data_IF_813183172905
#
_entry.id   IF_813183172905
#
_cell.length_a   1.000
_cell.length_b   1.000
_cell.length_c   1.000
_cell.angle_alpha   90.00
_cell.angle_beta   90.00
_cell.angle_gamma   90.00
#
_symmetry.space_group_name_H-M   'P 1'
#
loop_
_entity.id
_entity.type
_entity.pdbx_description
1 polymer ?
#
# COMPACT_ATOMS: atom_id res chain seq x y z
N UNK A 1 88.96 -28.98 32.50
CA UNK A 1 88.13 -27.93 32.32
C UNK A 1 86.78 -28.48 32.89
N UNK A 2 86.00 -27.10 32.69
CA UNK A 2 84.74 -26.92 33.81
C UNK A 2 83.60 -27.02 33.11
N UNK A 3 82.81 -28.54 34.27
CA UNK A 3 81.85 -28.85 33.55
C UNK A 3 80.54 -27.85 33.65
N UNK A 4 80.18 -27.56 32.84
CA UNK A 4 78.88 -26.69 32.63
C UNK A 4 77.52 -27.37 33.21
N UNK A 5 76.19 -26.46 34.08
CA UNK A 5 75.93 -27.11 35.22
C UNK A 5 74.81 -27.44 33.70
N UNK A 6 73.61 -28.29 34.49
CA UNK A 6 72.51 -28.78 33.78
C UNK A 6 71.44 -27.80 33.57
N UNK A 7 70.63 -27.82 32.17
CA UNK A 7 69.78 -26.47 31.89
C UNK A 7 68.69 -27.20 33.20
N UNK A 8 68.28 -26.05 34.10
CA UNK A 8 67.26 -26.02 34.97
C UNK A 8 65.54 -26.90 34.33
N UNK A 9 65.50 -27.98 34.57
CA UNK A 9 64.05 -28.42 33.93
C UNK A 9 63.12 -28.01 34.83
N UNK A 10 62.13 -26.99 33.81
CA UNK A 10 60.94 -26.23 34.45
C UNK A 10 60.05 -26.83 34.63
N UNK A 11 59.13 -26.96 35.82
CA UNK A 11 58.48 -27.57 36.72
C UNK A 11 56.69 -27.41 35.75
N UNK A 12 55.76 -28.74 35.81
CA UNK A 12 54.77 -28.56 35.00
C UNK A 12 54.26 -26.93 35.30
N UNK A 13 53.54 -26.53 36.68
CA UNK A 13 52.81 -25.50 37.44
C UNK A 13 53.69 -23.88 36.73
N UNK A 14 55.01 -23.94 36.30
CA UNK A 14 55.65 -22.85 36.31
C UNK A 14 55.63 -22.49 34.49
N UNK A 15 55.08 -23.70 33.52
CA UNK A 15 54.61 -23.55 32.31
C UNK A 15 53.09 -23.32 32.07
N UNK A 16 52.43 -24.08 32.84
CA UNK A 16 50.89 -23.62 33.25
C UNK A 16 50.95 -21.69 33.60
N UNK A 17 51.46 -21.53 34.50
CA UNK A 17 51.24 -20.05 34.46
C UNK A 17 51.70 -19.14 33.40
N UNK A 18 52.71 -19.72 33.16
CA UNK A 18 53.06 -18.82 31.52
C UNK A 18 52.45 -18.76 30.20
N UNK A 19 51.76 -19.93 29.98
CA UNK A 19 51.06 -20.29 29.51
C UNK A 19 49.70 -19.07 29.60
N UNK A 20 49.51 -19.45 31.11
CA UNK A 20 48.36 -17.97 31.19
C UNK A 20 47.53 -17.01 31.17
N UNK A 21 49.57 -16.44 31.28
CA UNK A 21 49.54 -15.27 31.48
C UNK A 21 49.83 -14.56 30.01
N UNK A 22 50.11 -15.37 28.95
CA UNK A 22 49.55 -15.18 27.71
C UNK A 22 48.48 -15.25 26.70
N UNK A 23 47.75 -16.30 27.42
CA UNK A 23 46.49 -17.19 26.70
C UNK A 23 45.23 -16.08 27.15
N UNK A 24 45.19 -15.98 28.23
CA UNK A 24 44.31 -14.48 29.08
C UNK A 24 44.03 -13.55 28.39
N UNK A 25 45.26 -12.41 28.50
CA UNK A 25 44.91 -11.20 27.57
C UNK A 25 44.81 -11.25 25.88
N UNK A 26 45.20 -12.94 25.26
CA UNK A 26 45.29 -12.81 24.15
C UNK A 26 43.57 -13.05 24.00
N UNK A 27 42.53 -13.97 24.41
CA UNK A 27 41.63 -14.37 24.49
C UNK A 27 40.54 -13.20 24.96
N UNK A 28 41.13 -12.56 26.29
CA UNK A 28 40.47 -11.01 26.26
C UNK A 28 40.51 -9.89 25.39
N UNK A 29 41.62 -9.87 24.60
CA UNK A 29 41.31 -8.94 23.31
C UNK A 29 40.48 -9.79 21.67
N UNK A 30 40.72 -11.09 21.99
CA UNK A 30 39.81 -11.63 20.78
C UNK A 30 37.96 -11.64 21.39
N UNK A 31 37.84 -11.17 22.77
CA UNK A 31 36.27 -11.66 22.69
C UNK A 31 36.18 -9.96 22.75
N UNK A 32 36.78 -8.95 23.07
CA UNK A 32 36.91 -7.92 22.83
C UNK A 32 36.64 -7.39 21.02
N UNK A 33 37.37 -7.60 20.37
CA UNK A 33 37.31 -7.33 19.11
C UNK A 33 36.11 -8.05 18.99
N UNK A 34 35.50 -9.22 19.04
CA UNK A 34 34.22 -9.91 18.75
C UNK A 34 33.03 -9.65 18.77
N UNK A 35 33.12 -9.12 20.64
CA UNK A 35 31.97 -8.18 20.82
C UNK A 35 31.75 -6.97 19.99
N UNK A 36 32.99 -5.97 20.26
CA UNK A 36 32.77 -4.76 18.90
C UNK A 36 31.82 -5.24 17.64
N UNK A 37 32.59 -6.48 16.93
CA UNK A 37 32.34 -7.06 15.63
C UNK A 37 30.46 -7.20 15.93
N UNK A 38 29.92 -7.92 16.56
CA UNK A 38 28.57 -8.18 17.19
C UNK A 38 27.70 -7.48 16.98
N UNK A 39 28.34 -6.13 18.18
CA UNK A 39 27.69 -4.95 17.79
C UNK A 39 27.63 -3.92 16.99
N UNK A 40 28.41 -3.83 15.78
CA UNK A 40 28.32 -3.34 15.11
C UNK A 40 27.51 -3.70 13.99
N UNK A 41 27.61 -5.66 13.60
CA UNK A 41 26.56 -6.16 13.19
C UNK A 41 24.98 -6.10 13.50
N UNK A 42 25.00 -5.87 14.72
CA UNK A 42 23.28 -5.72 15.31
C UNK A 42 22.82 -4.39 14.90
N UNK A 43 23.54 -3.36 15.15
CA UNK A 43 23.23 -2.39 15.36
C UNK A 43 22.63 -2.11 13.67
N UNK A 44 23.85 -2.72 12.87
CA UNK A 44 23.20 -2.15 11.05
C UNK A 44 22.20 -3.15 10.98
N UNK A 45 21.92 -4.50 10.97
CA UNK A 45 20.73 -4.93 10.95
C UNK A 45 19.43 -4.54 10.83
N UNK A 46 19.75 -3.87 12.33
CA UNK A 46 18.48 -3.21 12.81
C UNK A 46 18.18 -2.15 11.94
N UNK A 47 18.80 -1.59 11.61
CA UNK A 47 18.55 -0.05 11.15
C UNK A 47 18.29 -0.41 9.71
N UNK A 48 18.70 -1.05 9.27
CA UNK A 48 18.44 -1.36 7.74
C UNK A 48 16.97 -1.99 7.75
N UNK A 49 16.50 -3.02 8.47
CA UNK A 49 15.40 -3.57 8.70
C UNK A 49 14.28 -2.75 8.78
N UNK A 50 14.31 -1.84 9.79
CA UNK A 50 13.27 -0.72 10.20
C UNK A 50 13.22 0.61 8.95
N UNK A 51 13.94 1.24 8.67
CA UNK A 51 14.48 1.84 7.54
C UNK A 51 13.47 1.18 5.96
N UNK A 52 13.91 -0.46 5.86
CA UNK A 52 12.69 -0.79 4.81
C UNK A 52 11.44 -1.03 4.99
N UNK A 53 11.09 -1.16 6.18
CA UNK A 53 9.84 -1.60 6.23
C UNK A 53 8.77 -0.07 6.49
N UNK A 54 9.40 1.01 6.67
CA UNK A 54 8.96 2.08 7.35
C UNK A 54 8.85 2.71 5.95
N UNK A 55 10.03 2.34 4.83
CA UNK A 55 9.53 2.53 3.32
C UNK A 55 8.69 1.98 2.77
N UNK A 56 8.63 0.91 2.90
CA UNK A 56 7.50 -0.11 1.88
C UNK A 56 6.14 0.61 2.80
N UNK A 57 5.53 0.59 3.86
CA UNK A 57 4.81 0.69 4.35
C UNK A 57 4.45 2.37 3.86
N UNK A 58 5.07 3.40 3.89
CA UNK A 58 4.85 4.69 3.22
C UNK A 58 4.80 4.53 1.69
N UNK A 59 5.39 3.83 1.18
CA UNK A 59 5.49 3.21 -0.18
C UNK A 59 3.64 2.91 -0.62
N UNK A 60 3.38 2.19 0.04
CA UNK A 60 1.90 1.68 0.15
C UNK A 60 0.92 2.07 0.47
N UNK A 61 1.05 3.18 1.25
CA UNK A 61 0.57 4.45 1.79
C UNK A 61 0.19 5.40 0.51
N UNK A 62 1.49 5.31 -0.36
CA UNK A 62 1.60 6.40 -1.39
C UNK A 62 0.71 6.07 -2.36
N UNK A 63 0.61 5.05 -2.79
CA UNK A 63 0.37 3.91 -3.84
C UNK A 63 -1.81 4.42 -3.63
N UNK A 64 -1.92 3.60 -2.36
CA UNK A 64 -3.44 4.24 -1.93
C UNK A 64 -4.00 5.42 -1.81
N UNK A 65 -3.28 6.54 -1.59
CA UNK A 65 -3.45 7.77 -1.59
C UNK A 65 -3.56 8.49 -3.04
N UNK A 66 -2.86 7.65 -4.20
CA UNK A 66 -2.81 8.03 -5.61
C UNK A 66 -3.69 7.24 -6.42
N UNK A 67 -4.49 5.96 -5.75
CA UNK A 67 -5.52 5.47 -6.10
C UNK A 67 -6.86 6.13 -5.92
N UNK A 68 -6.50 6.45 -4.73
CA UNK A 68 -7.90 7.22 -4.20
C UNK A 68 -8.05 8.84 -4.46
N UNK A 69 -7.16 8.95 -4.91
CA UNK A 69 -7.14 10.57 -5.90
C UNK A 69 -7.52 10.65 -7.38
N UNK A 70 -7.38 9.67 -8.15
CA UNK A 70 -7.62 8.97 -9.42
C UNK A 70 -8.96 8.64 -9.69
N UNK A 71 -9.05 7.72 -8.63
CA UNK A 71 -10.55 7.69 -8.53
C UNK A 71 -11.72 8.76 -8.25
N UNK A 72 -11.29 9.50 -7.60
CA UNK A 72 -12.05 11.30 -7.09
C UNK A 72 -11.97 11.76 -8.06
N UNK A 73 -11.02 12.10 -8.40
CA UNK A 73 -10.45 13.11 -9.87
C UNK A 73 -11.37 12.43 -10.96
N UNK A 74 -11.90 11.23 -11.35
CA UNK A 74 -12.28 10.50 -12.28
C UNK A 74 -13.99 11.13 -11.67
N UNK A 75 -14.31 10.45 -11.05
CA UNK A 75 -15.98 11.27 -10.38
C UNK A 75 -16.26 12.48 -10.54
N UNK A 76 -15.01 13.56 -10.58
CA UNK A 76 -15.38 15.03 -10.62
C UNK A 76 -15.67 15.30 -11.74
N UNK A 77 -14.77 14.84 -12.75
CA UNK A 77 -14.85 14.80 -13.86
C UNK A 77 -16.22 14.19 -14.84
N UNK A 78 -16.69 13.50 -14.00
CA UNK A 78 -17.59 12.86 -14.82
C UNK A 78 -18.70 13.74 -14.65
N UNK A 79 -19.02 14.42 -13.30
CA UNK A 79 -20.18 14.78 -12.22
C UNK A 79 -20.00 16.52 -13.23
N UNK A 80 -19.09 17.08 -13.34
CA UNK A 80 -18.75 18.01 -14.46
C UNK A 80 -18.95 17.99 -16.00
N UNK A 81 -18.57 17.01 -16.16
CA UNK A 81 -19.10 16.70 -17.92
C UNK A 81 -20.30 16.85 -17.59
N UNK A 82 -20.95 16.24 -17.03
CA UNK A 82 -22.49 15.99 -16.86
C UNK A 82 -23.30 17.11 -16.89
N UNK A 83 -22.95 17.82 -15.99
CA UNK A 83 -23.90 18.85 -15.75
C UNK A 83 -23.42 20.10 -16.69
N UNK A 84 -22.68 20.13 -17.18
CA UNK A 84 -22.32 20.61 -18.03
C UNK A 84 -22.57 20.34 -19.37
N UNK A 85 -24.19 19.47 -19.65
CA UNK A 85 -24.25 19.19 -21.28
C UNK A 85 -25.57 19.61 -21.19
N UNK A 86 -26.10 20.56 -20.24
CA UNK A 86 -27.46 21.31 -20.15
C UNK A 86 -28.57 20.32 -20.23
N UNK A 87 -28.60 19.31 -19.55
CA UNK A 87 -29.32 18.30 -19.36
C UNK A 87 -31.01 18.73 -19.20
N UNK A 88 -31.76 20.22 -18.42
CA UNK A 88 -32.78 20.75 -18.23
C UNK A 88 -33.89 20.84 -19.48
N UNK A 89 -33.41 20.27 -20.51
CA UNK A 89 -34.32 20.30 -21.47
C UNK A 89 -34.58 19.15 -22.24
N UNK A 90 -33.82 17.67 -21.57
CA UNK A 90 -33.99 16.04 -22.22
C UNK A 90 -35.52 16.25 -21.63
N UNK A 91 -35.67 15.15 -22.26
CA UNK A 91 -36.99 13.80 -21.57
C UNK A 91 -36.02 12.94 -21.00
N UNK A 92 -36.52 12.20 -19.92
CA UNK A 92 -35.58 11.55 -19.11
C UNK A 92 -35.12 10.26 -20.47
N UNK A 93 -36.03 9.48 -21.10
CA UNK A 93 -34.99 8.47 -21.89
C UNK A 93 -33.50 9.01 -22.61
N UNK A 94 -33.63 10.25 -22.71
CA UNK A 94 -32.62 11.33 -23.81
C UNK A 94 -31.82 11.31 -22.70
N UNK A 95 -32.77 11.54 -21.55
CA UNK A 95 -30.93 11.63 -20.15
C UNK A 95 -30.41 10.05 -20.42
N UNK A 96 -31.11 9.77 -19.73
CA UNK A 96 -31.07 8.08 -19.67
C UNK A 96 -29.59 7.42 -20.51
N UNK A 97 -30.05 7.45 -21.92
CA UNK A 97 -29.33 7.30 -23.26
C UNK A 97 -28.10 8.15 -23.40
N UNK A 98 -27.78 9.64 -23.41
CA UNK A 98 -26.51 10.35 -22.84
C UNK A 98 -25.73 9.77 -22.07
N UNK A 99 -26.22 9.55 -20.50
CA UNK A 99 -25.34 9.48 -20.26
C UNK A 99 -25.00 7.98 -19.54
N UNK A 100 -25.86 6.60 -19.89
CA UNK A 100 -25.22 5.65 -20.45
C UNK A 100 -24.47 5.06 -21.85
N UNK A 101 -24.08 6.35 -22.89
CA UNK A 101 -23.17 6.12 -23.67
C UNK A 101 -21.82 6.81 -22.86
N UNK A 102 -22.25 7.69 -22.24
CA UNK A 102 -21.06 8.38 -21.33
C UNK A 102 -19.82 7.46 -20.74
N UNK A 103 -21.07 6.94 -19.49
CA UNK A 103 -20.67 5.65 -19.11
C UNK A 103 -19.73 4.31 -19.77
N UNK A 104 -20.34 4.37 -20.94
CA UNK A 104 -20.05 2.97 -21.83
C UNK A 104 -18.85 3.44 -21.85
N UNK A 105 -18.07 4.51 -22.46
CA UNK A 105 -17.23 5.00 -23.06
C UNK A 105 -16.22 4.93 -22.04
N UNK A 106 -17.01 5.55 -21.02
CA UNK A 106 -15.78 6.24 -19.79
C UNK A 106 -15.22 5.08 -19.22
N UNK A 107 -15.98 3.91 -18.89
CA UNK A 107 -15.52 2.14 -18.33
C UNK A 107 -14.88 1.65 -19.60
N UNK A 108 -15.45 1.65 -20.72
CA UNK A 108 -14.33 1.31 -22.09
C UNK A 108 -12.63 1.80 -21.42
N UNK A 109 -12.72 2.94 -21.64
CA UNK A 109 -11.36 3.66 -21.55
C UNK A 109 -10.90 3.41 -20.28
N UNK A 110 -11.63 3.47 -19.13
CA UNK A 110 -10.70 3.67 -17.57
C UNK A 110 -10.26 2.12 -17.27
N UNK A 111 -11.16 1.16 -18.14
CA UNK A 111 -11.32 -0.46 -17.53
C UNK A 111 -10.77 -0.42 -16.18
N UNK A 112 -10.88 0.06 -15.50
CA UNK A 112 -10.91 -0.21 -13.47
C UNK A 112 -12.39 -0.24 -13.32
N UNK A 113 -13.59 0.35 -13.59
CA UNK A 113 -14.87 0.29 -12.60
C UNK A 113 -15.67 -0.73 -13.59
N UNK A 114 -15.44 -2.16 -12.80
CA UNK A 114 -16.43 -2.55 -12.67
C UNK A 114 -17.88 -2.28 -12.95
N UNK A 115 -18.69 -1.39 -12.60
CA UNK A 115 -19.95 -0.94 -12.46
C UNK A 115 -19.99 0.77 -12.71
N UNK A 116 -20.36 1.06 -13.20
CA UNK A 116 -21.12 2.99 -13.40
C UNK A 116 -22.43 3.09 -13.04
N UNK A 117 -23.08 3.39 -11.95
CA UNK A 117 -24.74 4.29 -11.70
C UNK A 117 -24.84 5.34 -11.46
N UNK A 118 -25.96 5.86 -12.38
CA UNK A 118 -26.71 7.00 -11.84
C UNK A 118 -27.82 6.74 -11.16
N UNK A 119 -27.92 7.43 -10.15
CA UNK A 119 -29.13 7.24 -9.12
C UNK A 119 -30.18 8.48 -8.64
N UNK A 120 -31.42 8.47 -8.88
CA UNK A 120 -32.06 9.71 -8.65
C UNK A 120 -32.27 9.53 -7.07
N UNK A 121 -32.81 10.59 -7.03
CA UNK A 121 -33.23 11.21 -5.24
C UNK A 121 -34.04 10.29 -4.74
N UNK A 122 -34.86 9.55 -5.11
CA UNK A 122 -35.68 8.39 -4.50
C UNK A 122 -34.37 7.11 -4.39
N UNK A 123 -33.40 6.82 -5.14
CA UNK A 123 -32.21 6.09 -5.09
C UNK A 123 -32.48 4.60 -5.80
N UNK A 124 -33.32 5.50 -6.69
CA UNK A 124 -33.72 4.15 -7.81
C UNK A 124 -32.39 4.26 -8.89
N UNK A 125 -31.85 3.10 -9.88
CA UNK A 125 -30.89 3.46 -10.89
C UNK A 125 -31.72 3.81 -11.74
N UNK A 126 -31.41 4.78 -12.43
CA UNK A 126 -31.39 5.58 -13.55
C UNK A 126 -30.77 4.92 -15.02
N UNK A 127 -29.52 4.99 -14.68
CA UNK A 127 -28.87 4.37 -15.99
C UNK A 127 -27.56 3.47 -15.10
N UNK A 128 -27.35 2.03 -15.66
CA UNK A 128 -26.10 1.31 -15.26
C UNK A 128 -25.62 0.57 -16.09
N UNK A 129 -24.08 0.62 -16.22
CA UNK A 129 -22.98 0.35 -16.98
C UNK A 129 -22.46 -0.94 -16.62
N UNK A 130 -22.31 -2.15 -16.77
CA UNK A 130 -21.20 -2.85 -16.55
C UNK A 130 -19.94 -3.44 -17.28
N UNK A 131 -18.87 -3.29 -16.61
CA UNK A 131 -17.44 -3.17 -17.73
C UNK A 131 -17.19 -5.56 -17.63
N UNK A 132 -18.14 -5.73 -18.37
CA UNK A 132 -18.08 -7.15 -18.29
C UNK A 132 -16.77 -8.33 -18.70
N UNK A 133 -15.41 -7.45 -18.10
CA UNK A 133 -13.77 -8.14 -18.12
C UNK A 133 -13.96 -7.72 -19.84
N UNK A 134 -13.59 -6.52 -20.54
CA UNK A 134 -13.76 -5.46 -21.75
C UNK A 134 -14.61 -5.49 -22.16
N UNK A 135 -16.04 -5.75 -22.02
CA UNK A 135 -16.85 -5.16 -22.83
C UNK A 135 -18.44 -4.14 -22.09
N UNK A 136 -17.43 -3.23 -21.83
CA UNK A 136 -18.95 -2.24 -21.02
C UNK A 136 -20.44 -2.60 -21.56
N UNK A 137 -21.48 -2.58 -21.25
CA UNK A 137 -22.88 -2.69 -21.17
C UNK A 137 -23.86 -2.09 -20.18
N UNK A 138 -24.53 -1.19 -20.68
CA UNK A 138 -25.88 -0.46 -20.75
C UNK A 138 -26.76 -1.58 -20.16
N UNK A 139 -27.02 -1.78 -19.49
CA UNK A 139 -28.56 -2.65 -18.64
C UNK A 139 -29.79 -2.12 -19.11
N UNK A 140 -30.83 -2.59 -19.42
CA UNK A 140 -31.79 -2.50 -19.46
C UNK A 140 -33.00 -2.31 -18.84
N UNK A 141 -34.10 -1.02 -18.46
CA UNK A 141 -34.85 -0.81 -17.51
C UNK A 141 -35.28 -1.66 -16.29
N UNK A 142 -35.24 -2.97 -17.49
CA UNK A 142 -36.07 -4.63 -16.20
C UNK A 142 -34.80 -4.84 -15.31
N UNK A 143 -33.73 -4.44 -15.42
CA UNK A 143 -32.63 -4.70 -14.56
C UNK A 143 -31.92 -3.79 -13.67
N UNK A 144 -32.57 -2.60 -13.66
CA UNK A 144 -32.19 -1.13 -13.05
C UNK A 144 -33.13 -1.84 -11.51
N UNK A 145 -31.98 -1.48 -10.67
CA UNK A 145 -32.16 -1.68 -8.67
C UNK A 145 -33.06 -0.57 -8.49
N UNK A 146 -33.52 -0.65 -7.16
CA UNK A 146 -33.98 0.30 -6.49
C UNK A 146 -33.08 0.15 -4.81
N UNK A 147 -31.84 1.10 -5.00
CA UNK A 147 -31.10 1.12 -3.59
C UNK A 147 -31.21 2.27 -2.42
N UNK A 148 -32.05 2.54 -2.61
CA UNK A 148 -32.58 3.47 -1.18
C UNK A 148 -32.31 3.24 0.20
N UNK A 149 -32.16 1.70 0.53
CA UNK A 149 -31.63 1.19 1.95
C UNK A 149 -30.76 0.96 2.13
N UNK A 150 -29.79 1.41 0.79
CA UNK A 150 -28.36 0.88 0.92
C UNK A 150 -27.52 2.07 1.82
N UNK A 151 -26.60 1.56 2.68
CA UNK A 151 -25.75 3.06 3.43
C UNK A 151 -25.58 4.09 2.86
N UNK A 152 -24.44 3.28 1.58
CA UNK A 152 -23.81 4.14 0.87
C UNK A 152 -24.83 5.26 0.26
N UNK A 153 -25.89 4.95 -0.18
CA UNK A 153 -27.30 6.14 -0.82
C UNK A 153 -27.51 6.79 0.38
N UNK A 154 -27.92 6.07 1.36
CA UNK A 154 -28.41 6.94 2.69
C UNK A 154 -27.22 7.88 3.21
N UNK A 155 -25.90 7.60 3.20
CA UNK A 155 -24.99 8.75 3.62
C UNK A 155 -24.77 9.66 2.45
N UNK A 156 -24.86 9.24 0.92
CA UNK A 156 -24.52 10.14 -0.26
C UNK A 156 -25.73 11.35 -0.15
N UNK A 157 -27.14 11.30 0.04
CA UNK A 157 -27.78 11.86 0.03
C UNK A 157 -28.01 13.19 0.71
N UNK A 158 -27.28 12.76 2.03
CA UNK A 158 -26.72 14.23 3.09
C UNK A 158 -25.63 14.76 2.76
N UNK A 159 -25.01 14.94 1.64
CA UNK A 159 -24.19 15.46 1.37
C UNK A 159 -23.95 16.54 0.65
N UNK A 160 -23.14 17.61 0.33
CA UNK A 160 -23.44 18.68 0.16
C UNK A 160 -23.14 18.33 -1.61
N UNK A 161 -23.18 19.22 -2.25
CA UNK A 161 -22.87 18.94 -3.71
C UNK A 161 -21.42 18.97 -3.68
N UNK A 162 -21.19 18.11 -4.34
CA UNK A 162 -19.88 18.00 -5.50
C UNK A 162 -18.81 17.02 -3.82
N UNK A 163 -19.39 16.88 -2.80
CA UNK A 163 -18.68 15.96 -1.76
C UNK A 163 -19.10 14.34 -1.81
N UNK A 164 -18.06 13.53 -1.72
CA UNK A 164 -18.15 12.41 -1.80
C UNK A 164 -18.23 11.29 -0.34
N UNK A 165 -18.78 10.88 -0.71
CA UNK A 165 -18.64 9.42 0.45
C UNK A 165 -17.36 8.31 0.93
#
# INVERSE_FOLDING_TARGET
MPITPPPRTLSRLSLFKGFLQVFLPLLGVLMVVGMMHYYTVYATERGGRESSETLNVGLARRMINADISAVLSDLRFLVEHIQRQHVFEMSPQQLARLIGLEFQVFAEKKRLYDQIRFLDENGLEVVRVNFNGGNPRILPNEELQNKRNRYYFQQAIELSEGASY
#
